data_IF_584632321921
#
_entry.id   IF_584632321921
#
_cell.length_a   1.000
_cell.length_b   1.000
_cell.length_c   1.000
_cell.angle_alpha   90.00
_cell.angle_beta   90.00
_cell.angle_gamma   90.00
#
_symmetry.space_group_name_H-M   'P 1'
#
loop_
_entity.id
_entity.type
_entity.pdbx_description
1 polymer ?
#
# COMPACT_ATOMS: atom_id res chain seq x y z
N UNK A 1 6.32 -8.66 -34.27
CA UNK A 1 6.64 -9.77 -33.65
C UNK A 1 6.15 -10.51 -31.99
N UNK A 2 5.44 -11.22 -32.25
CA UNK A 2 3.97 -11.76 -31.19
C UNK A 2 5.06 -12.44 -30.19
N UNK A 3 5.28 -12.03 -29.02
CA UNK A 3 5.54 -12.86 -27.61
C UNK A 3 4.09 -13.10 -27.18
N UNK A 4 3.30 -14.52 -27.63
CA UNK A 4 2.03 -14.72 -27.36
C UNK A 4 2.18 -15.58 -25.81
N UNK A 5 1.82 -14.84 -24.80
CA UNK A 5 1.00 -15.43 -23.51
C UNK A 5 -0.61 -15.82 -23.74
N UNK A 6 -0.61 -17.04 -24.13
CA UNK A 6 -1.47 -17.48 -24.03
C UNK A 6 -2.11 -17.16 -22.33
N UNK A 7 -3.19 -16.92 -22.19
CA UNK A 7 -4.59 -17.02 -20.97
C UNK A 7 -4.78 -18.32 -21.30
N UNK A 8 -4.78 -19.14 -19.73
CA UNK A 8 -5.39 -20.17 -19.56
C UNK A 8 -6.58 -19.81 -19.48
N UNK A 9 -7.55 -20.29 -20.28
CA UNK A 9 -9.16 -20.84 -19.65
C UNK A 9 -9.56 -19.99 -19.60
N UNK A 10 -11.33 -20.43 -20.44
CA UNK A 10 -12.50 -19.71 -20.66
C UNK A 10 -12.67 -19.92 -19.02
N UNK A 11 -13.56 -18.86 -18.46
CA UNK A 11 -13.87 -18.92 -17.29
C UNK A 11 -15.07 -20.50 -16.97
N UNK A 12 -14.13 -21.25 -16.49
CA UNK A 12 -14.45 -23.00 -16.39
C UNK A 12 -14.58 -22.93 -14.45
N UNK A 13 -15.73 -23.76 -14.40
CA UNK A 13 -15.98 -23.83 -13.12
C UNK A 13 -14.85 -24.11 -11.93
N UNK A 14 -13.72 -24.87 -12.96
CA UNK A 14 -12.45 -25.19 -11.66
C UNK A 14 -11.91 -23.88 -12.01
N UNK A 15 -11.73 -23.04 -13.07
CA UNK A 15 -10.76 -21.46 -12.76
C UNK A 15 -11.44 -20.61 -11.16
N UNK A 16 -13.28 -20.68 -11.70
CA UNK A 16 -13.58 -19.76 -10.16
C UNK A 16 -13.53 -20.48 -9.05
N UNK A 17 -13.36 -21.82 -8.99
CA UNK A 17 -12.67 -22.64 -7.42
C UNK A 17 -11.23 -22.21 -7.06
N UNK A 18 -10.47 -22.06 -8.30
CA UNK A 18 -9.31 -21.76 -8.60
C UNK A 18 -9.26 -20.28 -7.99
N UNK A 19 -9.58 -19.63 -8.28
CA UNK A 19 -10.06 -17.95 -7.97
C UNK A 19 -10.82 -17.41 -6.41
N UNK A 20 -11.35 -18.51 -6.15
CA UNK A 20 -12.28 -18.18 -5.08
C UNK A 20 -11.28 -18.90 -3.71
N UNK A 21 -10.81 -20.01 -3.91
CA UNK A 21 -9.76 -20.63 -3.00
C UNK A 21 -8.31 -19.59 -3.09
N UNK A 22 -8.06 -18.92 -3.71
CA UNK A 22 -7.47 -17.84 -3.56
C UNK A 22 -7.48 -16.67 -3.32
N UNK A 23 -8.47 -16.12 -3.43
CA UNK A 23 -9.13 -15.29 -2.50
C UNK A 23 -9.25 -15.00 -0.98
N UNK A 24 -10.01 -16.73 -0.92
CA UNK A 24 -10.07 -16.69 0.83
C UNK A 24 -8.54 -16.70 1.31
N UNK A 25 -7.28 -17.43 0.84
CA UNK A 25 -5.91 -16.75 0.96
C UNK A 25 -5.79 -15.43 1.23
N UNK A 26 -5.87 -14.91 0.67
CA UNK A 26 -5.80 -13.30 0.38
C UNK A 26 -6.79 -12.94 1.82
N UNK A 27 -7.95 -13.24 2.07
CA UNK A 27 -8.73 -12.97 3.48
C UNK A 27 -7.62 -12.71 4.67
N UNK A 28 -7.03 -14.06 4.81
CA UNK A 28 -5.80 -14.59 5.72
C UNK A 28 -4.17 -13.53 5.66
N UNK A 29 -4.40 -13.12 4.74
CA UNK A 29 -3.31 -11.71 4.30
C UNK A 29 -3.52 -10.50 4.43
N UNK A 30 -4.61 -9.96 4.11
CA UNK A 30 -4.71 -8.61 4.83
C UNK A 30 -3.51 -8.01 5.94
N UNK A 31 -3.25 -6.64 5.82
CA UNK A 31 -2.59 -6.12 6.82
C UNK A 31 -2.56 -6.92 8.07
N UNK A 32 -1.63 -7.22 8.68
CA UNK A 32 -1.34 -8.03 9.88
C UNK A 32 -2.93 -7.05 10.93
N UNK A 33 -3.40 -7.61 11.90
CA UNK A 33 -4.08 -6.70 13.42
C UNK A 33 -3.32 -5.36 13.89
N UNK A 34 -1.80 -5.45 13.66
CA UNK A 34 -1.15 -4.53 14.31
C UNK A 34 -0.82 -3.54 13.36
N UNK A 35 -0.48 -3.33 11.69
CA UNK A 35 -0.87 -2.70 10.94
C UNK A 35 -2.04 -2.23 10.80
N UNK A 36 -3.24 -2.77 10.72
CA UNK A 36 -4.71 -2.43 10.49
C UNK A 36 -4.76 -1.24 11.61
N UNK A 37 -4.29 -2.01 13.30
CA UNK A 37 -4.57 -0.48 14.19
C UNK A 37 -3.48 0.73 14.10
N UNK A 38 -2.47 0.57 13.88
CA UNK A 38 -1.71 1.62 13.32
C UNK A 38 -1.98 2.59 12.35
N UNK A 39 -2.88 1.85 10.93
CA UNK A 39 -3.38 2.58 9.91
C UNK A 39 -4.67 3.80 10.27
N UNK A 40 -5.61 2.93 11.31
CA UNK A 40 -6.60 3.67 11.90
C UNK A 40 -6.01 4.84 13.00
N UNK A 41 -4.62 4.33 13.81
CA UNK A 41 -4.16 5.29 14.30
C UNK A 41 -3.41 6.89 13.92
N UNK A 42 -3.21 6.24 12.49
CA UNK A 42 -2.60 7.00 11.61
C UNK A 42 -3.59 7.98 10.55
N UNK A 43 -4.72 7.33 10.71
CA UNK A 43 -5.83 8.21 9.70
C UNK A 43 -6.14 8.72 11.07
N UNK A 44 -6.79 8.52 12.43
CA UNK A 44 -6.86 9.43 13.73
C UNK A 44 -6.40 10.46 13.70
N UNK A 45 -4.83 10.47 13.45
CA UNK A 45 -4.07 11.47 13.77
C UNK A 45 -3.84 12.19 12.77
N UNK A 46 -4.29 12.23 11.39
CA UNK A 46 -4.36 12.85 9.97
C UNK A 46 -5.47 13.58 10.28
N UNK A 47 -6.76 13.27 10.60
CA UNK A 47 -8.24 13.97 10.77
C UNK A 47 -7.87 15.00 12.14
N UNK A 48 -7.01 14.64 12.80
CA UNK A 48 -6.71 15.60 13.68
C UNK A 48 -5.88 16.78 13.19
N UNK A 49 -4.88 16.18 12.63
CA UNK A 49 -4.13 17.48 12.07
C UNK A 49 -5.09 18.77 11.13
N UNK A 50 -5.60 18.36 10.18
CA UNK A 50 -6.53 18.75 9.46
C UNK A 50 -7.62 19.96 10.22
N UNK A 51 -8.21 19.34 11.31
CA UNK A 51 -8.70 20.05 12.47
C UNK A 51 -7.90 21.07 12.72
N UNK A 52 -6.83 20.41 13.07
CA UNK A 52 -6.36 22.03 13.58
C UNK A 52 -5.64 22.71 12.45
N UNK A 53 -5.24 22.46 11.57
CA UNK A 53 -4.85 23.83 10.06
C UNK A 53 -6.20 24.52 10.34
N UNK A 54 -7.56 24.30 10.28
CA UNK A 54 -8.81 25.03 10.23
C UNK A 54 -9.05 25.93 11.71
N UNK A 55 -8.30 25.52 12.47
CA UNK A 55 -8.65 25.87 14.35
C UNK A 55 -7.47 26.71 14.48
N UNK A 56 -7.67 27.66 15.24
CA UNK A 56 -6.57 28.26 15.82
C UNK A 56 -6.14 27.80 17.47
N UNK A 57 -5.30 26.47 17.20
CA UNK A 57 -5.31 25.62 18.38
C UNK A 57 -3.45 26.12 18.63
N UNK A 58 -2.86 26.01 20.06
CA UNK A 58 -1.92 26.19 20.50
C UNK A 58 -0.82 25.70 19.72
N UNK A 59 0.56 26.15 20.08
CA UNK A 59 1.67 25.47 19.73
C UNK A 59 1.88 23.96 19.81
N UNK A 60 1.70 24.23 21.46
CA UNK A 60 1.92 23.18 22.55
C UNK A 60 1.13 21.72 22.11
N UNK A 61 0.12 22.62 21.75
CA UNK A 61 -0.91 20.80 20.88
C UNK A 61 -0.36 20.84 19.51
N UNK A 62 0.19 21.35 19.10
CA UNK A 62 0.67 20.72 17.85
C UNK A 62 1.98 20.12 18.03
N UNK A 63 3.04 20.67 18.60
CA UNK A 63 3.95 19.87 19.26
C UNK A 63 4.14 18.54 19.63
N UNK A 64 3.11 17.99 20.78
CA UNK A 64 2.68 16.97 21.29
C UNK A 64 1.77 15.65 20.18
N UNK A 65 1.59 16.42 18.94
CA UNK A 65 0.81 15.89 17.98
C UNK A 65 1.90 15.52 17.06
N UNK A 66 2.70 16.24 16.78
CA UNK A 66 3.95 15.57 15.66
C UNK A 66 4.74 14.71 16.69
N UNK A 67 4.99 14.86 17.91
CA UNK A 67 5.52 13.51 18.72
C UNK A 67 5.05 12.34 18.43
N UNK A 68 3.47 12.44 18.62
CA UNK A 68 3.10 11.28 18.04
C UNK A 68 2.99 10.60 17.02
N UNK A 69 2.88 11.75 15.82
CA UNK A 69 3.78 10.78 14.63
C UNK A 69 4.89 10.69 14.16
N UNK A 70 5.87 10.99 15.17
CA UNK A 70 7.15 10.49 14.96
C UNK A 70 7.33 9.01 15.75
N UNK A 71 6.44 8.86 16.88
CA UNK A 71 6.41 7.30 17.25
C UNK A 71 5.77 6.57 16.51
N UNK A 72 4.47 6.84 15.79
CA UNK A 72 4.02 6.13 14.56
C UNK A 72 5.08 5.61 13.92
N UNK A 73 5.88 6.89 13.10
CA UNK A 73 7.32 6.71 12.01
C UNK A 73 7.93 5.40 12.88
N UNK A 74 8.42 5.69 13.84
CA UNK A 74 9.25 4.74 14.22
C UNK A 74 8.48 3.31 14.34
N UNK A 75 7.67 3.50 14.90
CA UNK A 75 6.59 2.19 15.04
C UNK A 75 6.80 1.37 13.60
N UNK A 76 6.46 1.88 12.61
CA UNK A 76 6.08 1.44 11.32
C UNK A 76 7.33 1.36 10.42
N UNK A 77 8.63 1.89 11.21
CA UNK A 77 9.88 1.56 10.58
C UNK A 77 10.42 0.26 11.01
N UNK A 78 9.95 0.04 12.06
CA UNK A 78 10.51 -1.01 12.81
C UNK A 78 9.71 -2.31 13.08
N UNK A 79 8.63 -2.09 12.59
CA UNK A 79 7.59 -3.60 12.28
C UNK A 79 8.11 -4.36 11.56
N UNK A 80 7.39 -5.53 11.79
CA UNK A 80 7.27 -7.07 10.93
C UNK A 80 6.17 -7.73 11.19
N UNK A 81 5.72 -7.78 10.00
CA UNK A 81 4.41 -8.91 9.89
C UNK A 81 4.72 -10.06 10.55
N UNK A 82 3.65 -10.53 11.51
CA UNK A 82 3.54 -11.68 11.84
C UNK A 82 3.17 -12.91 11.37
N UNK A 83 3.74 -13.71 10.43
CA UNK A 83 3.83 -14.51 9.43
C UNK A 83 4.04 -15.79 10.10
N UNK A 84 3.36 -16.04 11.45
CA UNK A 84 3.30 -17.50 12.59
C UNK A 84 2.11 -18.51 12.16
N UNK A 85 1.24 -18.20 11.04
CA UNK A 85 -0.27 -18.14 10.81
C UNK A 85 -0.20 -18.51 9.27
N UNK A 86 1.16 -18.22 8.53
CA UNK A 86 1.15 -18.10 7.05
C UNK A 86 1.55 -19.25 6.84
N UNK A 87 0.71 -20.25 6.07
CA UNK A 87 1.70 -21.42 5.39
C UNK A 87 2.79 -20.61 4.22
N UNK A 88 4.29 -21.68 4.35
CA UNK A 88 5.28 -21.33 3.98
C UNK A 88 5.25 -20.78 1.77
N UNK A 89 4.57 -21.67 1.70
CA UNK A 89 4.38 -21.51 -0.22
C UNK A 89 4.15 -19.84 -0.30
N UNK A 90 3.10 -19.27 0.90
CA UNK A 90 2.87 -17.66 0.67
C UNK A 90 3.20 -16.98 1.70
N UNK A 91 4.36 -17.32 2.67
CA UNK A 91 5.55 -16.43 2.85
C UNK A 91 5.80 -14.85 2.55
N UNK A 92 6.41 -15.62 1.50
CA UNK A 92 6.89 -14.33 0.66
C UNK A 92 5.86 -13.22 -0.01
N UNK A 93 4.39 -13.52 -0.35
CA UNK A 93 3.52 -12.86 -1.03
C UNK A 93 3.29 -12.20 0.10
N UNK A 94 2.79 -12.88 1.64
CA UNK A 94 2.46 -11.39 2.59
C UNK A 94 3.77 -11.02 2.86
N UNK A 95 4.80 -11.24 2.80
CA UNK A 95 6.06 -10.06 3.11
C UNK A 95 6.00 -8.56 2.02
N UNK A 96 5.52 -8.92 0.53
CA UNK A 96 5.58 -8.33 -0.38
C UNK A 96 4.33 -7.39 0.02
N UNK A 97 3.23 -7.89 0.16
CA UNK A 97 1.93 -6.98 0.68
C UNK A 97 2.50 -6.08 1.74
N UNK A 98 2.78 -6.68 2.54
CA UNK A 98 2.82 -5.85 3.80
C UNK A 98 4.03 -4.76 4.26
N UNK A 99 5.09 -4.99 3.00
CA UNK A 99 5.95 -3.90 3.07
C UNK A 99 5.21 -2.89 1.92
N UNK A 100 4.29 -3.25 0.86
CA UNK A 100 3.76 -1.89 0.18
C UNK A 100 3.11 -1.05 1.55
N UNK A 101 1.96 -1.83 2.03
CA UNK A 101 1.55 -1.26 2.99
C UNK A 101 2.14 -0.29 4.11
N UNK A 102 3.27 -1.15 4.61
CA UNK A 102 4.47 -0.15 5.31
C UNK A 102 5.03 1.35 4.57
N UNK A 103 5.21 0.84 3.41
CA UNK A 103 5.57 2.33 2.31
C UNK A 103 4.65 2.74 2.33
N UNK A 104 3.24 2.74 1.80
CA UNK A 104 2.29 2.98 1.45
C UNK A 104 1.85 4.14 2.98
N UNK A 105 1.98 3.70 4.13
CA UNK A 105 1.32 4.40 4.88
C UNK A 105 2.39 5.51 5.61
N UNK A 106 3.84 5.02 5.69
CA UNK A 106 4.88 6.17 5.89
C UNK A 106 4.61 7.15 4.87
N UNK A 107 4.95 7.07 3.19
CA UNK A 107 4.24 8.05 2.41
C UNK A 107 3.35 9.10 3.12
N UNK A 108 2.15 8.64 3.45
CA UNK A 108 0.86 9.04 3.96
C UNK A 108 1.24 9.65 5.37
N UNK A 109 1.78 9.25 6.40
CA UNK A 109 2.16 10.44 7.70
C UNK A 109 2.76 11.06 6.89
N UNK A 110 4.23 11.15 6.19
CA UNK A 110 5.20 12.31 5.54
C UNK A 110 4.44 13.36 4.90
N UNK A 111 3.18 13.05 3.68
CA UNK A 111 2.83 13.58 3.33
C UNK A 111 1.59 14.86 4.08
N UNK A 112 0.63 14.05 4.72
CA UNK A 112 -0.70 14.36 5.13
C UNK A 112 0.00 15.48 6.54
N UNK A 113 0.50 14.59 7.38
CA UNK A 113 0.55 14.93 8.64
C UNK A 113 1.89 15.51 8.88
N UNK A 114 2.96 15.34 8.30
CA UNK A 114 4.51 16.40 7.95
C UNK A 114 4.19 17.45 6.53
N UNK A 115 3.22 17.31 5.61
CA UNK A 115 3.17 18.48 4.94
C UNK A 115 4.46 18.38 4.25
N UNK A 116 4.88 17.28 3.73
CA UNK A 116 6.12 16.82 3.03
C UNK A 116 5.63 16.66 1.69
N UNK A 117 6.30 17.60 0.80
CA UNK A 117 6.09 17.80 -0.62
C UNK A 117 6.90 16.46 -1.16
N UNK A 118 6.27 15.51 -2.52
CA UNK A 118 6.47 14.61 -3.07
C UNK A 118 7.83 14.29 -3.22
N UNK A 119 8.54 15.57 -3.65
CA UNK A 119 10.36 15.59 -3.96
C UNK A 119 10.44 15.61 -2.46
N UNK A 120 10.48 15.16 -1.23
CA UNK A 120 10.97 14.94 -0.24
C UNK A 120 11.92 13.42 -0.05
N UNK A 121 12.89 13.45 -0.18
CA UNK A 121 13.81 12.53 -0.20
C UNK A 121 13.48 11.06 0.72
N UNK A 122 13.10 11.42 1.79
CA UNK A 122 12.29 10.21 2.31
C UNK A 122 10.96 9.48 1.75
N UNK A 123 10.25 10.65 1.25
CA UNK A 123 9.13 10.18 0.42
C UNK A 123 9.11 9.36 -0.87
N UNK A 124 10.98 9.67 -1.79
CA UNK A 124 11.32 9.16 -2.65
C UNK A 124 11.76 7.68 -2.68
N UNK A 125 12.61 7.78 -1.89
CA UNK A 125 13.09 6.53 -0.73
C UNK A 125 11.59 5.72 -0.56
N UNK A 126 10.88 5.58 -0.18
CA UNK A 126 9.81 4.64 0.15
C UNK A 126 9.68 4.26 -1.55
N UNK A 127 8.80 5.29 -2.41
CA UNK A 127 8.63 5.29 -3.75
C UNK A 127 9.05 4.02 -4.37
N UNK A 128 10.61 3.96 -4.22
CA UNK A 128 11.76 3.64 -4.71
C UNK A 128 12.03 2.39 -3.89
N UNK A 129 11.55 1.90 -2.31
CA UNK A 129 11.68 0.69 -2.06
C UNK A 129 10.46 0.18 -2.22
N UNK A 130 8.96 0.23 -2.60
CA UNK A 130 7.98 -0.29 -3.33
C UNK A 130 7.76 -0.83 -4.17
N UNK A 131 8.76 -0.52 -5.36
CA UNK A 131 9.31 -1.18 -6.38
C UNK A 131 9.10 -2.56 -6.30
N UNK A 132 10.50 -3.42 -5.46
CA UNK A 132 10.75 -4.59 -5.70
C UNK A 132 9.32 -5.62 -5.34
N UNK A 133 8.82 -5.08 -4.21
CA UNK A 133 7.36 -5.78 -3.94
C UNK A 133 6.31 -5.60 -4.34
N UNK A 134 6.29 -4.77 -5.60
CA UNK A 134 4.96 -3.96 -6.19
C UNK A 134 5.47 -5.44 -7.44
N UNK A 135 6.31 -5.26 -7.90
CA UNK A 135 7.00 -6.35 -9.01
C UNK A 135 6.36 -7.92 -8.79
N UNK A 136 6.31 -8.56 -7.54
CA UNK A 136 5.91 -9.51 -6.90
C UNK A 136 4.63 -9.66 -6.53
N UNK A 137 4.02 -8.89 -6.25
CA UNK A 137 2.45 -8.91 -5.84
C UNK A 137 1.35 -9.14 -6.96
N UNK A 138 0.99 -10.73 -6.62
CA UNK A 138 0.29 -11.29 -7.63
C UNK A 138 -1.24 -11.16 -7.41
N UNK A 139 -1.87 -10.27 -6.31
CA UNK A 139 -2.99 -9.56 -6.34
C UNK A 139 -3.07 -8.20 -5.73
N UNK A 140 -3.66 -7.58 -5.89
CA UNK A 140 -3.32 -5.68 -6.22
C UNK A 140 -4.85 -5.55 -5.29
N UNK A 141 -5.82 -5.83 -5.60
CA UNK A 141 -7.26 -5.17 -4.91
C UNK A 141 -6.80 -4.74 -3.17
N UNK A 142 -6.28 -5.70 -2.78
CA UNK A 142 -5.95 -5.43 -1.50
C UNK A 142 -4.99 -4.74 -0.83
N UNK A 143 -4.17 -3.95 -2.20
CA UNK A 143 -3.09 -2.96 -1.97
C UNK A 143 -3.44 -1.27 -2.33
N UNK A 144 -4.62 -1.38 -3.23
CA UNK A 144 -5.40 -0.69 -3.32
C UNK A 144 -4.81 0.75 -3.26
N UNK A 145 -5.41 1.02 -1.52
CA UNK A 145 -4.95 2.11 -0.73
C UNK A 145 -3.23 2.58 -0.59
N UNK A 146 -2.32 1.80 -0.16
CA UNK A 146 -0.76 2.12 -0.43
C UNK A 146 -0.56 2.33 -1.35
N UNK A 147 -0.70 1.55 -2.12
CA UNK A 147 -0.32 1.84 -3.89
C UNK A 147 -0.86 3.38 -4.48
N UNK A 148 -2.15 3.60 -4.03
CA UNK A 148 -2.38 4.95 -4.33
C UNK A 148 -0.89 6.31 -3.92
N UNK A 149 -0.96 5.63 -2.59
CA UNK A 149 -0.39 6.62 -1.68
C UNK A 149 0.92 6.45 -2.04
N UNK A 150 1.60 5.40 -3.02
CA UNK A 150 3.04 5.33 -3.10
C UNK A 150 2.74 5.95 -5.24
N UNK A 151 1.74 5.92 -5.81
CA UNK A 151 1.71 6.54 -7.26
C UNK A 151 1.90 7.61 -7.32
N UNK A 152 1.03 8.12 -6.10
CA UNK A 152 0.88 10.04 -5.93
C UNK A 152 1.90 10.13 -5.96
N UNK A 153 2.98 9.94 -5.25
CA UNK A 153 4.65 10.44 -5.16
C UNK A 153 5.36 10.19 -6.39
N UNK A 154 5.21 9.30 -7.44
CA UNK A 154 5.98 8.67 -8.11
C UNK A 154 6.75 9.57 -9.24
N UNK A 155 7.65 9.91 -8.95
CA UNK A 155 8.45 11.30 -9.92
C UNK A 155 9.60 10.85 -11.01
N UNK A 156 10.12 9.56 -10.51
CA UNK A 156 10.78 8.94 -11.82
C UNK A 156 9.73 7.99 -12.68
N UNK A 157 10.16 8.13 -14.07
CA UNK A 157 9.04 7.57 -14.87
C UNK A 157 9.13 5.75 -14.87
N UNK A 158 10.17 5.28 -14.15
CA UNK A 158 10.25 3.75 -13.80
C UNK A 158 9.11 3.62 -12.81
N UNK A 159 9.24 4.96 -11.37
CA UNK A 159 8.07 4.75 -10.49
C UNK A 159 6.76 4.74 -10.92
N UNK A 160 6.64 6.02 -11.92
CA UNK A 160 5.05 6.38 -12.78
C UNK A 160 4.14 5.17 -13.96
N UNK A 161 5.54 4.35 -14.36
CA UNK A 161 5.23 3.18 -14.91
C UNK A 161 4.64 2.44 -14.19
N UNK A 162 5.28 1.88 -13.26
CA UNK A 162 4.58 0.75 -11.73
C UNK A 162 2.96 1.05 -11.42
N UNK A 163 3.10 2.52 -11.28
CA UNK A 163 2.09 2.94 -10.15
C UNK A 163 0.89 3.21 -10.88
N UNK A 164 1.15 3.53 -12.71
CA UNK A 164 -0.17 3.55 -13.65
C UNK A 164 -0.05 2.29 -14.08
N UNK A 165 0.72 1.49 -14.29
CA UNK A 165 0.23 -0.06 -14.98
C UNK A 165 -0.42 -0.98 -13.63
N UNK A 166 0.28 -0.84 -12.68
CA UNK A 166 -0.57 -1.79 -12.13
C UNK A 166 -2.00 -1.04 -11.49
N UNK A 167 -2.24 -0.01 -11.41
CA UNK A 167 -4.01 0.45 -11.14
C UNK A 167 -4.51 0.20 -12.59
N UNK A 168 -4.10 0.17 -13.66
CA UNK A 168 -4.63 0.28 -14.84
C UNK A 168 -5.01 -1.38 -15.40
N UNK A 169 -4.32 -2.55 -14.55
CA UNK A 169 -4.22 -3.73 -14.78
C UNK A 169 -5.81 -4.55 -14.07
N UNK A 170 -6.20 -3.63 -12.92
CA UNK A 170 -7.06 -3.49 -12.14
C UNK A 170 -8.39 -3.04 -12.48
N UNK A 171 -8.57 -2.01 -13.09
CA UNK A 171 -9.80 -1.12 -13.87
C UNK A 171 -10.00 -0.90 -15.06
N UNK A 172 -9.27 -2.20 -16.20
CA UNK A 172 -10.75 -1.76 -17.41
C UNK A 172 -10.84 -3.69 -17.29
N UNK A 173 -12.12 -3.75 -17.85
CA UNK A 173 -12.48 -4.65 -18.37
C UNK A 173 -11.86 -5.55 -19.80
N UNK A 174 -11.63 -6.88 -19.95
CA UNK A 174 -10.97 -7.42 -20.45
C UNK A 174 -11.66 -7.07 -21.87
N UNK A 175 -10.74 -6.01 -22.86
CA UNK A 175 -11.05 -5.22 -24.17
C UNK A 175 -12.92 -4.71 -24.21
N UNK A 176 -12.67 -3.67 -24.93
CA UNK A 176 -13.54 -2.92 -25.64
C UNK A 176 -15.26 -3.52 -25.87
N UNK A 177 -15.86 -3.39 -25.46
CA UNK A 177 -17.41 -3.61 -26.92
C UNK A 177 -16.80 -2.35 -27.49
N UNK A 178 -17.09 -2.37 -28.56
CA UNK A 178 -17.29 -2.24 -29.98
C UNK A 178 -17.34 -2.96 -30.67
#
# INVERSE_FOLDING_TARGET
>A
MACGLKVPGSDTKAGRKQGARIQSLWWHNLPDHAMHLMFREVTDLAARVHQMKTSRKSVDDTLKLMAHAGELVRRLENWTPDVSMVDQEHTDSVQHFNAIWQLGLLCFIHQEIYTLDSSDTRIQKYVAMAIEPLRKLSWLQACLFPLFMLAVHAQTSESRIFGVTMIHMDLLPPDGEI
#
